data_IF_259211223793
#
_entry.id   IF_259211223793
#
_cell.length_a   1.000
_cell.length_b   1.000
_cell.length_c   1.000
_cell.angle_alpha   90.00
_cell.angle_beta   90.00
_cell.angle_gamma   90.00
#
_symmetry.space_group_name_H-M   'P 1'
#
loop_
_entity.id
_entity.type
_entity.pdbx_description
1 polymer ?
#
# COMPACT_ATOMS: atom_id res chain seq x y z
N UNK A 1 17.36 22.73 3.71
CA UNK A 1 16.58 21.39 4.72
C UNK A 1 15.42 22.04 4.76
N UNK A 2 14.71 23.20 4.95
CA UNK A 2 12.91 23.12 5.34
C UNK A 2 12.42 23.53 4.47
N UNK A 3 12.78 23.61 2.55
CA UNK A 3 11.53 23.36 1.68
C UNK A 3 11.76 21.92 1.04
N UNK A 4 13.03 21.16 1.33
CA UNK A 4 12.86 19.64 0.73
C UNK A 4 12.34 18.67 2.22
N UNK A 5 12.21 19.00 3.21
CA UNK A 5 11.14 18.65 3.56
C UNK A 5 9.54 18.91 3.70
N UNK A 6 9.73 20.23 3.23
CA UNK A 6 7.85 20.43 2.81
C UNK A 6 7.50 19.98 1.60
N UNK A 7 8.38 20.22 0.57
CA UNK A 7 8.37 19.00 -0.81
C UNK A 7 8.03 17.77 -0.28
N UNK A 8 8.85 17.05 0.28
CA UNK A 8 8.35 15.88 0.51
C UNK A 8 7.16 15.30 1.66
N UNK A 9 6.75 16.62 2.24
CA UNK A 9 5.71 16.26 3.10
C UNK A 9 4.78 16.66 2.16
N UNK A 10 4.80 17.51 0.75
CA UNK A 10 3.56 17.25 0.11
C UNK A 10 3.45 16.59 -0.54
N UNK A 11 4.82 15.68 -1.21
CA UNK A 11 4.84 14.88 -2.17
C UNK A 11 4.17 13.15 -1.53
N UNK A 12 4.38 13.05 0.07
CA UNK A 12 3.75 11.86 0.68
C UNK A 12 2.20 11.98 0.97
N UNK A 13 1.57 13.20 1.00
CA UNK A 13 0.16 13.19 1.03
C UNK A 13 -0.53 12.23 -0.11
N UNK A 14 0.24 12.16 -1.34
CA UNK A 14 -0.20 11.20 -2.26
C UNK A 14 -0.55 9.64 -1.20
N UNK A 15 0.05 9.62 -0.20
CA UNK A 15 0.02 8.45 0.41
C UNK A 15 -0.97 8.59 1.73
N UNK A 16 -1.30 9.20 1.86
CA UNK A 16 -2.85 9.96 2.62
C UNK A 16 -4.02 9.59 1.71
N UNK A 17 -4.06 9.99 0.38
CA UNK A 17 -4.80 9.92 -0.60
C UNK A 17 -5.00 8.22 -0.69
N UNK A 18 -4.02 7.34 -0.82
CA UNK A 18 -4.29 6.09 -1.03
C UNK A 18 -4.48 5.32 -0.24
N UNK A 19 -4.19 5.68 1.20
CA UNK A 19 -4.83 5.15 2.44
C UNK A 19 -6.56 5.47 2.61
N UNK A 20 -6.43 6.34 2.52
CA UNK A 20 -8.01 6.89 2.67
C UNK A 20 -9.05 6.65 1.26
N UNK A 21 -8.73 6.16 0.24
CA UNK A 21 -9.37 5.65 -0.73
C UNK A 21 -9.33 3.98 -0.79
N UNK A 22 -8.65 3.62 -0.27
CA UNK A 22 -8.48 1.84 0.22
C UNK A 22 -9.53 1.47 1.09
N UNK A 23 -9.83 2.31 2.00
CA UNK A 23 -11.22 1.75 3.13
C UNK A 23 -12.05 2.88 3.40
N UNK A 24 -11.90 3.66 2.52
CA UNK A 24 -13.47 4.75 2.43
C UNK A 24 -14.86 3.61 2.38
N UNK A 25 -14.93 2.81 1.23
CA UNK A 25 -15.47 2.12 0.35
C UNK A 25 -16.27 1.23 1.59
N UNK A 26 -15.21 0.81 2.88
CA UNK A 26 -15.69 -0.19 3.76
C UNK A 26 -17.26 0.47 4.10
N UNK A 27 -17.62 1.96 4.64
CA UNK A 27 -18.44 2.62 4.89
C UNK A 27 -19.33 2.42 4.29
N UNK A 28 -19.32 2.27 3.47
CA UNK A 28 -20.47 2.19 2.15
C UNK A 28 -21.35 0.72 1.76
N UNK A 29 -20.30 -0.22 2.10
CA UNK A 29 -20.50 -1.13 1.76
C UNK A 29 -22.14 -2.31 1.60
N UNK A 30 -22.39 -2.13 2.51
CA UNK A 30 -23.55 -3.15 2.96
C UNK A 30 -24.81 -1.96 2.46
N UNK A 31 -24.65 -0.70 2.28
CA UNK A 31 -25.47 -0.04 1.85
C UNK A 31 -25.61 0.29 0.24
N UNK A 32 -24.22 0.31 -0.50
CA UNK A 32 -24.08 -0.41 -2.12
C UNK A 32 -24.71 -1.54 -2.29
N UNK A 33 -24.45 -2.28 -1.21
CA UNK A 33 -25.32 -4.12 -1.89
C UNK A 33 -27.01 -4.05 -1.80
N UNK A 34 -27.49 -3.30 -1.03
CA UNK A 34 -28.39 -3.45 -0.83
C UNK A 34 -29.50 -2.31 -1.89
N UNK A 35 -28.53 -1.05 -2.01
CA UNK A 35 -29.34 -0.34 -3.41
C UNK A 35 -29.17 -1.03 -4.59
N UNK A 36 -28.40 -1.53 -4.84
CA UNK A 36 -28.59 -2.26 -6.52
C UNK A 36 -28.69 -3.61 -6.39
N UNK A 37 -29.55 -3.94 -5.53
CA UNK A 37 -29.69 -5.49 -5.00
C UNK A 37 -28.59 -6.43 -6.32
N UNK A 38 -27.20 -6.38 -5.54
CA UNK A 38 -26.15 -7.09 -5.82
C UNK A 38 -26.32 -8.30 -5.26
N UNK A 39 -25.96 -9.47 -6.09
CA UNK A 39 -25.41 -10.83 -5.42
C UNK A 39 -24.04 -10.42 -5.12
N UNK A 40 -23.69 -12.02 -3.33
CA UNK A 40 -22.32 -11.25 -3.08
C UNK A 40 -21.15 -11.48 -4.15
N UNK A 41 -21.06 -12.43 -5.40
CA UNK A 41 -20.04 -12.60 -6.39
C UNK A 41 -19.83 -10.92 -6.97
N UNK A 42 -21.18 -10.77 -7.58
CA UNK A 42 -21.26 -9.22 -8.14
C UNK A 42 -20.16 -8.18 -7.24
N UNK A 43 -21.18 -8.10 -6.34
CA UNK A 43 -20.81 -6.41 -5.15
C UNK A 43 -19.23 -7.31 -4.57
N UNK A 44 -18.69 -8.02 -4.63
CA UNK A 44 -17.54 -8.18 -4.42
C UNK A 44 -16.24 -7.87 -5.63
N UNK A 45 -16.40 -8.39 -7.01
CA UNK A 45 -16.02 -8.90 -7.88
C UNK A 45 -15.72 -6.94 -8.54
N UNK A 46 -16.78 -6.33 -8.94
CA UNK A 46 -17.40 -5.09 -9.09
C UNK A 46 -17.46 -4.07 -8.63
N UNK A 47 -18.20 -4.29 -7.69
CA UNK A 47 -18.44 -2.97 -6.42
C UNK A 47 -17.48 -2.77 -6.07
N UNK A 48 -16.23 -3.78 -4.97
CA UNK A 48 -15.45 -3.77 -4.10
C UNK A 48 -14.01 -3.38 -4.68
N UNK A 49 -14.41 -4.73 -5.73
CA UNK A 49 -12.86 -5.16 -6.47
C UNK A 49 -12.29 -4.22 -7.67
N UNK A 50 -13.39 -3.61 -8.27
CA UNK A 50 -12.58 -2.63 -8.98
C UNK A 50 -11.85 -1.41 -8.81
N UNK A 51 -11.48 -0.60 -7.64
CA UNK A 51 -10.21 -0.28 -7.22
C UNK A 51 -9.14 -1.00 -7.34
N UNK A 52 -9.17 -1.95 -6.91
CA UNK A 52 -7.85 -2.77 -6.43
C UNK A 52 -7.41 -3.34 -7.72
N UNK A 53 -8.50 -3.63 -8.98
CA UNK A 53 -7.90 -3.92 -10.19
C UNK A 53 -7.47 -2.58 -10.68
N UNK A 54 -7.93 -1.71 -10.79
CA UNK A 54 -7.69 -0.72 -11.56
C UNK A 54 -5.86 -0.04 -10.75
N UNK A 55 -5.40 -0.51 -9.37
CA UNK A 55 -4.67 -0.88 -8.51
C UNK A 55 -3.55 -1.54 -9.43
N UNK A 56 -3.96 -2.37 -9.51
CA UNK A 56 -2.55 -3.62 -10.14
C UNK A 56 -1.81 -3.01 -11.22
N UNK A 57 -2.97 -2.07 -12.64
CA UNK A 57 -2.87 -1.54 -13.95
C UNK A 57 -1.53 -0.24 -13.41
N UNK A 58 -2.65 0.36 -12.61
CA UNK A 58 -1.48 1.77 -12.00
C UNK A 58 0.18 1.48 -11.59
N UNK A 59 0.30 0.25 -10.47
CA UNK A 59 1.12 -0.23 -10.38
C UNK A 59 1.67 -0.69 -11.32
N UNK A 60 1.65 -2.06 -11.94
CA UNK A 60 2.57 -2.34 -13.29
C UNK A 60 2.52 -0.99 -14.57
N UNK A 61 2.09 -0.57 -14.82
CA UNK A 61 2.55 0.62 -15.42
C UNK A 61 2.23 2.26 -15.27
N UNK A 62 2.45 2.64 -13.80
CA UNK A 62 2.63 3.62 -13.32
C UNK A 62 3.70 4.31 -13.71
N UNK A 63 5.37 3.15 -13.52
CA UNK A 63 6.33 3.61 -13.98
C UNK A 63 6.27 4.63 -15.42
N UNK A 64 5.39 4.52 -16.52
CA UNK A 64 5.31 4.87 -17.64
C UNK A 64 5.35 6.55 -17.41
N UNK A 65 4.25 6.73 -16.98
CA UNK A 65 4.36 8.26 -16.78
C UNK A 65 5.16 8.60 -16.26
N UNK A 66 5.33 8.11 -15.04
CA UNK A 66 6.55 8.72 -14.14
C UNK A 66 7.67 8.89 -14.59
N UNK A 67 8.39 7.96 -15.54
CA UNK A 67 10.08 8.11 -16.66
C UNK A 67 9.15 9.02 -17.56
N UNK A 68 7.93 9.32 -18.15
CA UNK A 68 8.23 9.92 -19.84
C UNK A 68 7.60 11.46 -19.24
N UNK A 69 6.59 11.88 -18.21
CA UNK A 69 5.98 13.24 -17.67
C UNK A 69 7.16 13.55 -16.48
N UNK A 70 7.74 12.77 -15.96
CA UNK A 70 8.22 13.12 -14.51
C UNK A 70 7.27 13.07 -13.42
N UNK A 71 8.27 12.67 -12.28
CA UNK A 71 7.51 12.60 -11.31
C UNK A 71 6.60 13.95 -10.30
N UNK A 72 6.45 14.82 -10.92
CA UNK A 72 5.98 16.05 -10.73
C UNK A 72 4.54 16.03 -11.25
N UNK A 73 4.55 15.83 -12.52
CA UNK A 73 3.01 15.69 -13.44
C UNK A 73 2.93 14.47 -13.08
N UNK A 74 3.23 13.63 -12.78
CA UNK A 74 2.80 12.32 -12.32
C UNK A 74 1.65 12.37 -10.81
N UNK A 75 2.39 12.98 -9.79
CA UNK A 75 1.79 13.17 -8.81
C UNK A 75 0.45 14.26 -8.87
N UNK A 76 1.07 15.21 -9.83
CA UNK A 76 -0.89 15.80 -10.44
C UNK A 76 -1.70 15.04 -11.06
N UNK A 77 -1.11 14.64 -11.50
CA UNK A 77 -2.30 13.29 -12.18
C UNK A 77 -2.85 12.60 -11.34
N UNK A 78 -2.09 12.03 -10.40
CA UNK A 78 -2.90 11.07 -9.41
C UNK A 78 -3.85 11.74 -8.42
N UNK A 79 -3.69 12.95 -8.20
CA UNK A 79 -4.20 14.05 -7.44
C UNK A 79 -5.62 14.30 -7.92
N UNK A 80 -5.48 14.21 -9.65
CA UNK A 80 -7.00 15.05 -10.36
C UNK A 80 -7.52 13.43 -10.47
N UNK A 81 -7.24 12.29 -10.52
CA UNK A 81 -7.80 10.55 -10.50
C UNK A 81 -8.11 10.46 -9.59
N UNK A 82 -7.93 10.58 -8.12
CA UNK A 82 -8.66 10.66 -7.16
C UNK A 82 -9.65 12.02 -6.80
N UNK A 83 -9.81 12.79 -7.28
CA UNK A 83 -10.36 14.12 -7.37
C UNK A 83 -11.76 13.43 -7.99
N UNK A 84 -11.68 12.70 -9.29
CA UNK A 84 -12.60 12.27 -10.25
C UNK A 84 -13.29 10.86 -9.90
N UNK A 85 -12.61 10.36 -9.14
CA UNK A 85 -12.87 8.78 -9.01
C UNK A 85 -13.97 9.10 -7.61
N UNK A 86 -13.72 10.19 -6.71
CA UNK A 86 -14.02 10.16 -5.48
C UNK A 86 -15.43 11.22 -6.21
N UNK A 87 -15.44 12.08 -6.84
CA UNK A 87 -16.98 13.01 -7.55
C UNK A 87 -17.71 12.21 -8.42
N UNK A 88 -17.34 11.25 -9.11
CA UNK A 88 -17.76 9.97 -9.79
C UNK A 88 -18.37 9.20 -9.42
N UNK A 89 -18.17 8.75 -8.24
CA UNK A 89 -18.28 7.17 -7.00
C UNK A 89 -19.59 7.99 -6.41
N UNK A 90 -19.24 9.23 -6.01
CA UNK A 90 -20.25 9.68 -4.97
C UNK A 90 -21.44 10.28 -5.90
N UNK A 91 -21.65 10.18 -7.40
CA UNK A 91 -22.63 10.87 -8.02
C UNK A 91 -23.34 9.35 -8.66
N UNK A 92 -22.29 8.34 -9.17
CA UNK A 92 -23.20 7.38 -9.68
C UNK A 92 -24.20 6.94 -9.55
N UNK A 93 -25.14 6.33 -10.03
CA UNK A 93 -26.54 5.90 -9.99
C UNK A 93 -26.74 4.52 -10.77
N UNK A 94 -25.46 3.48 -11.12
CA UNK A 94 -25.94 2.75 -11.20
C UNK A 94 -24.18 1.80 -10.76
N UNK A 95 -24.13 0.34 -10.67
CA UNK A 95 -22.77 -0.26 -10.31
C UNK A 95 -21.77 -0.08 -10.93
N UNK A 96 -21.84 -0.08 -12.51
CA UNK A 96 -20.89 -0.14 -13.06
C UNK A 96 -20.13 0.90 -13.60
N UNK A 97 -20.93 2.18 -13.14
CA UNK A 97 -20.38 3.80 -13.68
C UNK A 97 -19.49 3.77 -12.06
N UNK A 98 -20.05 3.23 -10.56
CA UNK A 98 -19.30 3.47 -9.36
C UNK A 98 -18.06 2.70 -9.91
N UNK A 99 -18.30 1.28 -10.52
CA UNK A 99 -17.03 0.50 -10.52
C UNK A 99 -16.11 0.95 -11.69
N UNK A 100 -16.01 2.06 -12.67
CA UNK A 100 -15.20 2.62 -13.75
C UNK A 100 -14.55 3.74 -12.89
N UNK A 101 -15.72 4.74 -12.10
CA UNK A 101 -14.83 5.35 -11.49
C UNK A 101 -13.75 5.31 -9.96
N UNK A 102 -14.46 4.02 -9.28
CA UNK A 102 -13.34 3.48 -8.50
C UNK A 102 -11.99 2.98 -9.20
N UNK A 103 -12.02 2.54 -10.65
CA UNK A 103 -11.23 1.64 -10.89
C UNK A 103 -10.30 3.02 -11.09
N UNK A 104 -10.72 4.17 -11.59
CA UNK A 104 -9.48 5.31 -12.02
C UNK A 104 -9.34 5.75 -10.43
N UNK A 105 -10.16 5.87 -9.65
CA UNK A 105 -9.23 5.90 -8.30
C UNK A 105 -7.87 4.92 -8.11
N UNK A 106 -8.08 3.54 -8.59
CA UNK A 106 -7.32 2.69 -8.37
C UNK A 106 -5.80 2.75 -9.10
N UNK A 107 -6.22 3.44 -10.56
CA UNK A 107 -5.16 3.81 -11.20
C UNK A 107 -4.11 4.87 -10.27
N UNK A 108 -4.78 5.55 -9.96
CA UNK A 108 -4.12 6.85 -9.01
C UNK A 108 -3.35 6.05 -7.65
N UNK A 109 -4.14 4.86 -7.17
CA UNK A 109 -3.70 4.00 -5.89
C UNK A 109 -1.86 3.58 -6.82
N UNK A 110 -2.43 2.76 -7.13
CA UNK A 110 -1.21 1.84 -7.98
C UNK A 110 0.50 3.11 -8.51
N UNK A 111 -0.08 3.66 -9.44
CA UNK A 111 1.14 5.04 -9.95
C UNK A 111 1.32 5.32 -8.19
N UNK A 112 0.73 5.87 -7.74
CA UNK A 112 1.21 6.51 -6.39
C UNK A 112 2.14 5.82 -5.50
N UNK A 113 2.57 4.46 -5.89
CA UNK A 113 3.28 3.37 -5.14
C UNK A 113 4.35 3.55 -5.41
N UNK A 114 4.59 4.27 -7.09
CA UNK A 114 5.67 4.48 -7.77
C UNK A 114 6.06 5.81 -7.33
N UNK A 115 5.51 6.72 -7.97
CA UNK A 115 5.87 8.34 -8.20
C UNK A 115 6.43 9.26 -6.94
N UNK A 116 5.63 8.57 -5.93
CA UNK A 116 6.17 9.56 -4.94
C UNK A 116 7.01 9.16 -4.01
N UNK A 117 7.44 8.09 -3.79
CA UNK A 117 8.16 7.43 -3.11
C UNK A 117 9.87 7.79 -4.06
N UNK A 118 9.60 7.90 -5.37
CA UNK A 118 10.83 8.27 -6.49
C UNK A 118 11.20 9.63 -6.06
N UNK A 119 9.73 10.01 -6.35
CA UNK A 119 10.06 11.96 -6.18
C UNK A 119 10.88 12.23 -4.53
N UNK A 120 10.27 11.96 -3.70
CA UNK A 120 11.01 11.72 -2.62
C UNK A 120 12.75 11.19 -2.26
N UNK A 121 12.90 9.99 -3.02
CA UNK A 121 14.24 10.12 -2.45
C UNK A 121 15.35 10.46 -3.43
N UNK A 122 14.71 11.35 -4.72
CA UNK A 122 15.30 12.14 -6.10
C UNK A 122 15.66 13.55 -5.12
N UNK A 123 14.93 14.29 -4.21
CA UNK A 123 15.35 15.31 -3.93
C UNK A 123 15.78 15.16 -2.31
N UNK A 124 15.77 14.31 -1.70
CA UNK A 124 15.76 14.04 0.14
C UNK A 124 17.72 13.90 -0.09
N UNK A 125 18.17 14.62 0.57
CA UNK A 125 19.66 13.80 0.96
C UNK A 125 19.38 13.12 1.37
N UNK A 126 20.94 11.91 1.03
CA UNK A 126 21.05 10.67 1.48
C UNK A 126 20.99 10.31 2.99
N UNK A 127 21.35 11.65 3.88
CA UNK A 127 21.38 11.41 4.85
C UNK A 127 20.13 11.19 5.78
N UNK A 128 19.04 11.96 5.04
CA UNK A 128 17.64 12.03 5.42
C UNK A 128 16.60 11.14 4.72
N UNK A 129 17.27 10.65 3.61
CA UNK A 129 16.19 9.97 2.51
C UNK A 129 15.25 8.96 3.16
N UNK A 130 15.46 7.67 4.17
CA UNK A 130 14.99 6.50 4.86
C UNK A 130 13.94 7.70 5.22
N UNK A 131 14.40 8.44 6.00
CA UNK A 131 13.10 9.25 7.28
C UNK A 131 12.02 10.03 6.31
N UNK A 132 12.55 10.50 5.23
CA UNK A 132 11.47 11.28 4.19
C UNK A 132 10.53 10.23 3.69
N UNK A 133 11.09 9.36 2.83
CA UNK A 133 9.96 8.61 2.28
C UNK A 133 9.28 7.35 3.68
N UNK A 134 9.67 7.25 4.70
CA UNK A 134 8.61 6.93 5.71
C UNK A 134 7.38 7.87 5.74
N UNK A 135 7.81 9.10 5.76
CA UNK A 135 6.44 10.09 5.66
C UNK A 135 5.39 9.19 4.85
N UNK A 136 5.52 9.02 3.52
CA UNK A 136 4.81 8.50 2.70
C UNK A 136 3.89 7.25 3.19
N UNK A 137 4.46 6.38 4.03
CA UNK A 137 4.08 5.08 4.88
C UNK A 137 3.24 5.85 5.87
N UNK A 138 3.86 7.03 6.92
CA UNK A 138 2.97 7.36 8.04
C UNK A 138 1.30 7.87 7.01
N UNK A 139 1.69 8.83 5.91
CA UNK A 139 0.56 9.29 5.28
C UNK A 139 -0.40 8.27 4.49
N UNK A 140 0.35 6.88 4.37
CA UNK A 140 -0.67 5.76 4.40
C UNK A 140 -2.18 5.66 5.21
N UNK A 141 -1.42 5.12 6.21
CA UNK A 141 -1.80 4.98 7.74
C UNK A 141 -3.01 5.58 8.35
N UNK A 142 -2.38 7.52 8.49
CA UNK A 142 -3.04 8.40 8.86
C UNK A 142 -4.25 8.39 7.53
N UNK A 143 -4.40 8.16 6.60
CA UNK A 143 -5.81 8.21 5.31
C UNK A 143 -6.27 7.27 5.31
N UNK A 144 -5.95 5.89 6.27
CA UNK A 144 -6.53 4.69 6.71
C UNK A 144 -7.71 5.41 8.06
N UNK A 145 -6.98 6.13 8.94
CA UNK A 145 -7.52 6.40 9.76
C UNK A 145 -8.86 7.19 9.67
N UNK A 146 -8.60 8.12 8.90
CA UNK A 146 -9.70 9.39 8.19
C UNK A 146 -10.55 9.09 7.57
N UNK A 147 -9.93 7.91 6.63
CA UNK A 147 -10.82 7.54 6.17
C UNK A 147 -12.13 6.61 7.00
N UNK A 148 -12.18 6.12 7.85
CA UNK A 148 -12.83 5.29 8.80
C UNK A 148 -13.43 6.35 9.94
N UNK A 149 -12.63 7.14 10.31
CA UNK A 149 -13.47 8.44 11.17
C UNK A 149 -14.45 9.07 10.09
N UNK A 150 -14.08 9.56 8.77
CA UNK A 150 -14.74 10.67 7.61
C UNK A 150 -16.54 9.71 7.86
N UNK A 151 -16.20 8.07 7.61
CA UNK A 151 -17.36 7.38 7.49
C UNK A 151 -18.07 6.87 8.82
N UNK A 152 -17.66 6.98 10.12
CA UNK A 152 -18.23 7.56 11.52
C UNK A 152 -19.01 8.77 11.18
N UNK A 153 -18.47 9.65 10.66
CA UNK A 153 -19.14 10.56 10.99
C UNK A 153 -20.16 11.32 9.84
N UNK A 154 -19.93 11.02 8.98
CA UNK A 154 -21.07 10.53 7.50
C UNK A 154 -22.02 10.00 7.61
N UNK A 155 -22.33 9.00 8.52
CA UNK A 155 -22.80 7.63 8.63
C UNK A 155 -24.30 8.36 8.74
N UNK A 156 -24.58 9.25 9.46
CA UNK A 156 -26.29 9.62 9.41
C UNK A 156 -26.66 11.23 9.31
N UNK A 157 -25.75 11.10 8.01
CA UNK A 157 -26.04 12.05 7.01
C UNK A 157 -27.99 12.30 5.78
N UNK A 158 -28.43 11.06 6.16
CA UNK A 158 -29.49 11.10 5.32
C UNK A 158 -29.31 9.36 4.39
N UNK A 159 -30.21 9.12 3.96
CA UNK A 159 -30.22 7.80 2.67
C UNK A 159 -29.33 7.68 1.92
N UNK A 160 -28.87 9.12 1.40
CA UNK A 160 -27.36 9.22 0.99
C UNK A 160 -26.10 9.37 1.22
N UNK A 161 -26.36 8.94 2.84
CA UNK A 161 -24.57 8.71 3.30
C UNK A 161 -23.16 8.73 3.00
N UNK A 162 -23.97 7.33 1.74
CA UNK A 162 -22.71 6.76 1.24
C UNK A 162 -22.37 7.71 0.21
N UNK A 163 -22.87 8.21 -0.73
CA UNK A 163 -22.56 9.12 -1.67
C UNK A 163 -21.72 10.40 -0.94
N UNK A 164 -21.98 11.03 0.12
CA UNK A 164 -20.75 11.37 1.01
C UNK A 164 -19.58 11.30 1.41
N UNK A 165 -19.53 9.87 2.03
CA UNK A 165 -18.37 8.77 2.19
C UNK A 165 -17.96 9.03 0.97
N UNK A 166 -17.93 8.46 0.13
CA UNK A 166 -17.42 8.19 -1.10
C UNK A 166 -16.71 10.28 -1.31
N UNK A 167 -17.91 11.18 -1.58
CA UNK A 167 -17.40 11.84 -2.21
C UNK A 167 -16.60 13.51 -1.41
N UNK A 168 -16.34 12.52 -0.23
CA UNK A 168 -15.30 13.40 0.99
C UNK A 168 -14.01 13.59 0.34
N UNK A 169 -13.46 12.64 0.07
CA UNK A 169 -12.54 12.32 -0.33
C UNK A 169 -11.64 13.53 -1.83
N UNK A 170 -12.73 14.02 -2.05
CA UNK A 170 -12.39 14.61 -3.40
C UNK A 170 -11.96 16.08 -2.71
N UNK A 171 -12.48 16.39 -1.58
CA UNK A 171 -11.65 17.68 -1.03
C UNK A 171 -10.00 17.79 -0.15
N UNK A 172 -9.75 16.32 -0.05
CA UNK A 172 -8.28 16.30 -0.08
C UNK A 172 -7.30 16.12 -1.01
N UNK A 173 -8.07 16.00 -2.11
CA UNK A 173 -7.73 15.25 -3.67
C UNK A 173 -7.30 16.58 -4.38
N UNK A 174 -8.49 17.73 -4.11
CA UNK A 174 -8.29 19.22 -4.66
C UNK A 174 -7.36 19.81 -3.75
N UNK A 175 -6.90 20.32 -2.65
CA UNK A 175 -6.20 20.17 -1.94
C UNK A 175 -4.60 19.86 -2.42
N UNK A 176 -4.47 18.58 -1.96
CA UNK A 176 -3.02 18.27 -2.52
C UNK A 176 -3.01 18.34 -4.09
N UNK A 177 -3.34 18.43 -4.95
CA UNK A 177 -3.37 18.81 -6.72
C UNK A 177 -2.64 20.35 -6.49
N UNK A 178 -3.78 21.36 -5.69
CA UNK A 178 -3.23 22.19 -5.82
C UNK A 178 -1.72 22.66 -5.14
N UNK A 179 -1.60 21.70 -3.90
CA UNK A 179 0.01 21.71 -3.32
C UNK A 179 0.85 21.11 -4.14
N UNK A 180 0.89 20.24 -5.54
CA UNK A 180 1.78 19.80 -5.89
C UNK A 180 1.98 20.64 -6.72
N UNK A 181 1.69 21.83 -7.55
CA UNK A 181 1.79 23.00 -8.15
C UNK A 181 2.84 23.75 -7.88
N UNK A 182 2.85 23.61 -6.51
CA UNK A 182 4.18 24.45 -5.34
C UNK A 182 5.59 23.63 -5.62
N UNK A 183 5.97 22.47 -5.56
CA UNK A 183 6.96 21.71 -5.71
C UNK A 183 7.67 21.52 -7.04
N UNK A 184 9.24 21.44 -6.88
CA UNK A 184 9.57 21.76 -7.78
C UNK A 184 9.92 20.51 -9.06
N UNK A 185 10.39 20.10 -10.03
CA UNK A 185 10.44 18.85 -10.78
C UNK A 185 11.65 18.05 -10.25
N UNK A 186 12.04 17.35 -9.91
CA UNK A 186 12.85 16.38 -9.53
C UNK A 186 14.42 16.90 -10.97
N UNK A 187 15.11 17.21 -9.79
CA UNK A 187 16.68 17.55 -10.49
C UNK A 187 17.27 16.02 -11.38
N UNK A 188 17.06 15.13 -10.68
CA UNK A 188 17.66 13.50 -11.14
C UNK A 188 16.89 13.45 -12.58
N UNK A 189 15.54 13.21 -12.46
CA UNK A 189 14.89 13.13 -13.93
C UNK A 189 14.97 14.33 -14.64
N UNK A 190 15.09 15.88 -14.44
CA UNK A 190 15.73 16.24 -15.46
C UNK A 190 17.08 16.55 -16.12
N UNK A 191 17.92 16.17 -15.34
CA UNK A 191 19.01 15.64 -15.87
C UNK A 191 19.23 14.32 -17.02
N UNK A 192 18.09 13.17 -16.19
CA UNK A 192 18.05 12.07 -17.53
C UNK A 192 17.44 12.35 -18.79
N UNK A 193 16.91 13.67 -18.76
CA UNK A 193 16.22 14.42 -19.75
C UNK A 193 17.00 15.28 -20.46
N UNK A 194 18.47 15.73 -20.33
CA UNK A 194 19.24 16.59 -20.55
C UNK A 194 18.84 18.11 -20.91
N UNK A 195 17.93 18.32 -19.37
CA UNK A 195 17.36 19.37 -19.14
C UNK A 195 18.05 20.35 -18.16
N UNK A 196 19.75 20.21 -17.79
CA UNK A 196 20.89 20.80 -17.47
C UNK A 196 20.35 22.41 -17.03
N UNK A 197 19.93 23.15 -17.78
CA UNK A 197 19.74 24.29 -17.35
C UNK A 197 18.22 24.12 -15.78
N UNK A 198 17.31 23.38 -16.24
CA UNK A 198 16.43 23.37 -15.02
C UNK A 198 16.78 22.60 -13.96
N UNK A 199 17.67 21.68 -13.83
CA UNK A 199 18.26 20.96 -13.06
C UNK A 199 18.86 21.93 -12.17
N UNK A 200 20.23 22.47 -12.82
CA UNK A 200 20.68 23.67 -11.84
C UNK A 200 19.87 24.78 -11.36
N UNK A 201 18.55 25.07 -11.84
CA UNK A 201 17.97 25.74 -11.07
C UNK A 201 16.85 25.86 -9.70
N UNK A 202 16.83 23.92 -9.97
CA UNK A 202 16.51 23.49 -8.85
C UNK A 202 17.09 23.33 -7.80
N UNK A 203 18.36 22.94 -8.35
CA UNK A 203 19.82 22.10 -7.34
C UNK A 203 20.13 23.55 -6.51
N UNK A 204 20.16 24.81 -7.33
CA UNK A 204 20.03 25.87 -6.80
C UNK A 204 18.67 26.82 -5.43
N UNK A 205 18.19 26.37 -5.85
CA UNK A 205 16.89 26.32 -4.99
C UNK A 205 16.47 25.30 -3.58
N UNK A 206 17.33 24.10 -3.79
CA UNK A 206 17.74 23.16 -3.08
C UNK A 206 18.57 23.62 -2.08
N UNK A 207 19.88 24.14 -2.95
CA UNK A 207 21.33 25.15 -1.84
C UNK A 207 21.98 23.80 -1.70
N UNK A 208 22.09 22.88 -2.95
CA UNK A 208 22.70 21.46 -3.39
C UNK A 208 23.43 22.25 -4.92
N UNK A 209 23.66 22.94 -4.77
CA UNK A 209 23.96 23.59 -6.83
C UNK A 209 25.87 22.39 -6.87
N UNK A 210 26.89 22.55 -5.78
CA UNK A 210 27.73 22.06 -5.74
C UNK A 210 27.52 20.30 -5.87
N UNK A 211 26.36 19.88 -6.00
CA UNK A 211 25.92 18.33 -6.38
C UNK A 211 25.65 17.99 -7.72
N UNK A 212 25.80 19.13 -8.72
CA UNK A 212 25.48 18.86 -10.13
C UNK A 212 26.18 17.67 -10.58
N UNK A 213 27.23 18.49 -10.64
CA UNK A 213 28.69 17.54 -11.62
C UNK A 213 28.31 16.40 -11.57
N UNK A 214 28.75 15.73 -10.10
CA UNK A 214 28.26 14.60 -9.40
C UNK A 214 27.24 13.90 -10.08
N UNK A 215 25.89 14.29 -9.37
CA UNK A 215 24.76 13.77 -10.21
C UNK A 215 24.52 13.84 -11.34
N UNK A 216 25.10 14.27 -12.06
CA UNK A 216 25.32 14.14 -13.80
C UNK A 216 25.96 12.95 -14.04
N UNK A 217 27.18 12.84 -13.37
CA UNK A 217 27.82 11.52 -14.05
C UNK A 217 27.77 10.52 -13.17
N UNK A 218 26.79 10.48 -12.19
CA UNK A 218 26.11 9.40 -11.49
C UNK A 218 25.10 8.54 -12.39
N UNK A 219 24.35 9.92 -13.28
CA UNK A 219 23.33 9.62 -14.05
C UNK A 219 23.63 8.94 -15.72
N UNK A 220 24.85 9.84 -15.96
CA UNK A 220 25.41 9.14 -17.32
C UNK A 220 26.04 7.71 -16.77
N UNK A 221 26.93 7.08 -15.67
CA UNK A 221 27.07 6.00 -15.50
C UNK A 221 26.07 5.31 -15.54
N UNK A 222 24.75 5.31 -15.01
CA UNK A 222 23.84 4.06 -14.56
C UNK A 222 23.46 4.38 -15.74
N UNK A 223 22.91 5.32 -16.85
CA UNK A 223 22.43 5.11 -18.54
C UNK A 223 23.32 4.44 -19.22
N UNK A 224 24.35 4.37 -18.80
CA UNK A 224 25.45 3.86 -19.72
C UNK A 224 25.52 2.20 -19.09
N UNK A 225 25.39 1.75 -17.60
CA UNK A 225 25.58 0.41 -17.28
C UNK A 225 24.11 0.07 -18.03
N UNK A 226 22.74 0.64 -17.76
CA UNK A 226 21.82 0.01 -18.14
C UNK A 226 21.80 0.00 -19.68
N UNK A 227 22.58 0.03 -20.37
CA UNK A 227 22.68 -0.08 -22.28
C UNK A 227 23.61 -1.19 -22.20
N UNK A 228 24.10 -1.61 -21.34
CA UNK A 228 25.34 -3.10 -21.21
C UNK A 228 24.38 -3.92 -20.24
N UNK A 229 23.97 -4.00 -19.48
CA UNK A 229 23.23 -4.88 -18.94
C UNK A 229 22.31 -5.70 -19.30
N UNK A 230 22.17 -6.50 -20.42
CA UNK A 230 21.62 -7.71 -20.54
C UNK A 230 20.78 -9.12 -20.41
N UNK A 231 20.92 -7.97 -18.20
CA UNK A 231 20.32 -9.30 -17.40
C UNK A 231 19.27 -8.38 -16.88
N UNK A 232 18.23 -10.56 -16.90
CA UNK A 232 16.56 -10.48 -16.56
C UNK A 232 16.30 -11.24 -15.56
N UNK A 233 15.39 -10.77 -14.68
CA UNK A 233 15.40 -11.29 -13.04
C UNK A 233 14.56 -12.72 -13.56
N UNK A 234 14.24 -12.95 -14.53
CA UNK A 234 14.03 -14.87 -15.03
C UNK A 234 14.65 -15.46 -15.04
N UNK A 235 16.62 -15.29 -15.04
CA UNK A 235 17.19 -16.38 -15.28
C UNK A 235 17.39 -16.95 -14.25
N UNK A 236 17.58 -18.08 -14.62
CA UNK A 236 18.10 -19.34 -13.68
C UNK A 236 18.77 -19.05 -12.17
N UNK A 237 19.66 -18.28 -12.49
CA UNK A 237 20.44 -17.53 -11.07
C UNK A 237 19.59 -16.79 -10.11
N UNK A 238 18.22 -16.20 -10.58
CA UNK A 238 17.59 -15.23 -9.61
C UNK A 238 16.32 -16.56 -9.29
N UNK A 239 16.80 -17.46 -9.18
CA UNK A 239 15.68 -18.07 -8.68
C UNK A 239 15.08 -17.79 -7.45
N UNK A 240 16.46 -17.85 -6.33
CA UNK A 240 15.98 -17.59 -4.77
C UNK A 240 15.43 -16.44 -4.82
N UNK A 241 15.84 -15.19 -4.88
CA UNK A 241 15.33 -13.90 -4.76
C UNK A 241 13.84 -13.75 -5.40
N UNK A 242 13.74 -14.24 -6.33
CA UNK A 242 12.47 -14.27 -7.06
C UNK A 242 11.13 -15.04 -6.10
N UNK A 243 11.76 -16.57 -5.96
CA UNK A 243 11.22 -16.88 -5.50
C UNK A 243 10.75 -16.22 -3.64
N UNK A 244 11.51 -15.68 -3.03
CA UNK A 244 11.44 -15.34 -1.73
C UNK A 244 10.48 -13.57 -1.47
N UNK A 245 10.62 -12.99 -2.95
CA UNK A 245 9.65 -11.91 -3.39
C UNK A 245 8.44 -12.33 -3.79
N UNK A 246 8.14 -13.41 -4.01
CA UNK A 246 6.93 -13.95 -4.30
C UNK A 246 6.38 -14.42 -2.98
N UNK A 247 7.31 -15.41 -2.47
CA UNK A 247 6.19 -15.83 -0.98
C UNK A 247 6.39 -15.00 -0.18
N UNK A 248 7.07 -13.32 0.02
CA UNK A 248 6.45 -12.61 1.44
C UNK A 248 5.71 -11.83 0.44
N UNK A 249 5.16 -11.47 -0.49
CA UNK A 249 4.49 -10.66 -1.10
C UNK A 249 2.48 -11.64 -1.03
N UNK A 250 2.77 -12.90 -1.71
CA UNK A 250 1.62 -14.11 -1.51
C UNK A 250 1.47 -14.35 0.06
N UNK A 251 2.26 -14.41 0.88
CA UNK A 251 1.80 -14.75 2.43
C UNK A 251 1.12 -13.38 3.15
N UNK A 252 1.84 -12.44 2.76
CA UNK A 252 1.13 -10.94 3.09
C UNK A 252 0.00 -10.67 2.64
N UNK A 253 -0.42 -11.07 1.29
CA UNK A 253 -2.23 -11.06 1.31
C UNK A 253 -2.88 -12.24 1.52
N UNK A 254 -2.46 -13.61 1.90
CA UNK A 254 -3.24 -14.62 2.50
C UNK A 254 -3.32 -14.53 3.89
N UNK A 255 -2.68 -13.32 4.46
CA UNK A 255 -2.72 -12.92 6.25
C UNK A 255 -4.51 -12.68 5.97
N UNK A 256 -5.32 -12.60 4.51
CA UNK A 256 -6.50 -11.37 4.88
C UNK A 256 -6.47 -9.76 4.96
N UNK A 257 -5.25 -9.30 5.24
CA UNK A 257 -4.98 -7.91 5.75
C UNK A 257 -6.35 -7.07 4.53
N UNK A 258 -5.86 -6.96 3.56
CA UNK A 258 -6.58 -6.29 2.11
C UNK A 258 -8.36 -6.65 2.20
N UNK A 259 -8.89 -7.89 2.95
CA UNK A 259 -9.99 -8.51 2.98
C UNK A 259 -10.54 -7.60 3.99
N UNK A 260 -9.72 -7.73 5.00
CA UNK A 260 -10.11 -6.98 6.67
C UNK A 260 -10.30 -5.70 6.30
N UNK A 261 -9.68 -5.36 5.50
CA UNK A 261 -9.78 -3.24 5.64
C UNK A 261 -10.86 -3.07 4.53
N UNK A 262 -11.11 -3.60 3.65
CA UNK A 262 -12.19 -3.27 2.45
C UNK A 262 -13.60 -3.82 3.29
N UNK A 263 -13.71 -4.82 3.86
CA UNK A 263 -15.06 -5.61 4.80
C UNK A 263 -15.30 -4.59 6.35
N UNK A 264 -13.92 -3.93 7.04
CA UNK A 264 -14.03 -4.22 8.48
C UNK A 264 -15.42 -3.56 8.72
N UNK A 265 -16.00 -2.97 8.49
CA UNK A 265 -17.12 -2.48 8.81
C UNK A 265 -18.28 -3.49 8.70
N UNK A 266 -18.73 -4.94 7.76
CA UNK A 266 -19.05 -5.73 7.12
C UNK A 266 -18.91 -6.70 8.50
N UNK A 267 -17.52 -7.52 8.67
CA UNK A 267 -17.03 -8.19 9.50
C UNK A 267 -17.48 -7.82 10.81
N UNK A 268 -17.35 -6.52 11.34
CA UNK A 268 -18.24 -6.34 13.09
C UNK A 268 -19.61 -6.61 13.06
N UNK A 269 -20.38 -6.60 11.44
CA UNK A 269 -21.63 -6.10 12.20
C UNK A 269 -21.83 -8.02 11.51
N UNK A 270 -21.16 -8.63 11.25
CA UNK A 270 -21.44 -10.04 10.92
C UNK A 270 -20.72 -10.86 11.95
N UNK A 271 -20.13 -10.26 13.21
CA UNK A 271 -20.10 -10.52 14.89
C UNK A 271 -20.98 -10.00 15.86
N UNK A 272 -22.14 -9.36 14.88
CA UNK A 272 -23.51 -8.92 15.98
C UNK A 272 -23.47 -7.62 15.95
N UNK A 273 -21.89 -6.83 15.92
CA UNK A 273 -22.21 -5.35 16.65
C UNK A 273 -23.59 -4.38 15.43
N UNK A 274 -23.75 -3.44 15.85
CA UNK A 274 -25.04 -2.59 15.19
C UNK A 274 -24.05 -1.95 14.34
N UNK A 275 -23.94 -0.74 13.14
CA UNK A 275 -23.92 -0.53 12.20
C UNK A 275 -22.59 0.87 13.31
N UNK A 276 -23.27 1.54 14.41
CA UNK A 276 -22.52 2.46 14.17
C UNK A 276 -21.14 2.25 14.96
N UNK A 277 -21.53 0.98 16.01
CA UNK A 277 -20.48 -0.01 16.67
C UNK A 277 -19.59 -0.52 15.97
N UNK A 278 -20.02 -0.70 14.67
CA UNK A 278 -19.02 -1.44 13.56
C UNK A 278 -18.07 -0.05 12.87
N UNK A 279 -18.77 0.61 12.58
CA UNK A 279 -18.29 1.82 12.32
C UNK A 279 -16.77 2.68 13.04
N UNK A 280 -17.31 2.48 14.49
CA UNK A 280 -16.83 3.36 15.45
C UNK A 280 -15.12 2.32 15.48
N UNK A 281 -15.64 0.96 15.63
CA UNK A 281 -14.62 0.15 15.77
C UNK A 281 -13.66 -0.03 14.29
N UNK A 282 -13.88 0.47 13.16
CA UNK A 282 -13.01 0.33 12.47
C UNK A 282 -11.93 1.85 12.35
N UNK A 283 -12.51 2.71 13.38
CA UNK A 283 -11.63 4.19 13.34
C UNK A 283 -10.65 3.24 14.68
N UNK A 284 -10.63 2.46 15.60
CA UNK A 284 -9.61 1.62 15.81
C UNK A 284 -8.72 1.10 15.62
N UNK A 285 -9.31 0.51 14.58
CA UNK A 285 -8.41 -0.34 13.72
C UNK A 285 -7.52 0.73 12.98
N UNK A 286 -8.04 2.06 12.66
CA UNK A 286 -6.98 2.87 11.80
C UNK A 286 -6.00 3.25 13.28
N UNK A 287 -5.99 3.71 14.20
CA UNK A 287 -5.50 3.90 15.60
C UNK A 287 -4.45 3.24 15.68
N UNK A 288 -4.66 1.55 15.75
CA UNK A 288 -3.83 0.77 15.90
C UNK A 288 -3.34 0.69 14.96
N UNK A 289 -3.23 0.83 13.39
CA UNK A 289 -2.31 0.49 12.41
C UNK A 289 -1.51 1.63 12.34
N UNK A 290 -1.95 2.92 13.34
CA UNK A 290 -1.09 4.02 12.98
C UNK A 290 -0.08 3.98 13.86
N UNK A 291 0.15 3.50 15.76
CA UNK A 291 0.58 3.70 16.40
C UNK A 291 1.46 2.46 16.02
N UNK A 292 1.21 1.39 15.80
CA UNK A 292 1.88 -0.19 15.41
C UNK A 292 2.85 -0.03 14.30
N UNK A 293 2.47 0.22 13.15
CA UNK A 293 2.94 1.34 11.58
C UNK A 293 4.16 2.42 12.45
N UNK A 294 4.33 3.24 13.11
CA UNK A 294 5.25 4.18 13.49
C UNK A 294 6.27 2.55 14.90
N UNK A 295 5.91 2.42 15.76
CA UNK A 295 6.54 1.11 16.42
C UNK A 295 7.20 0.03 14.94
N UNK A 296 6.57 -0.37 14.30
CA UNK A 296 7.47 -1.06 13.25
C UNK A 296 8.75 -0.53 12.67
N UNK A 297 8.11 0.51 12.45
CA UNK A 297 9.22 1.67 11.31
C UNK A 297 10.93 1.63 12.25
N UNK A 298 10.09 1.91 13.75
CA UNK A 298 11.19 1.98 14.75
C UNK A 298 12.05 1.10 14.89
N UNK A 299 11.50 -0.24 14.73
CA UNK A 299 11.69 -1.67 15.25
C UNK A 299 12.66 -2.24 14.49
N UNK A 300 12.33 -2.00 13.13
CA UNK A 300 13.19 -2.43 11.74
C UNK A 300 14.50 -2.81 11.80
N UNK A 301 15.03 -1.90 12.21
CA UNK A 301 16.74 -1.90 12.00
C UNK A 301 17.13 -2.18 13.17
N UNK A 302 16.14 -2.14 14.78
CA UNK A 302 16.99 -2.64 15.83
C UNK A 302 16.30 -4.09 16.22
N UNK A 303 15.68 -4.85 15.95
CA UNK A 303 15.55 -6.07 15.74
C UNK A 303 15.73 -7.03 14.67
N UNK A 304 15.68 -6.07 13.19
CA UNK A 304 16.03 -6.75 12.44
C UNK A 304 14.73 -7.39 11.22
N UNK A 305 14.65 -7.77 10.26
CA UNK A 305 13.32 -8.15 9.87
C UNK A 305 13.14 -9.57 9.50
N UNK A 306 13.44 -10.54 10.05
CA UNK A 306 13.40 -11.75 10.59
C UNK A 306 12.61 -12.06 11.72
N UNK A 307 13.20 -10.81 12.61
CA UNK A 307 12.45 -11.41 14.25
C UNK A 307 11.25 -10.16 13.74
N UNK A 308 11.17 -9.45 13.37
CA UNK A 308 9.69 -8.88 12.73
C UNK A 308 8.53 -9.90 12.25
N UNK A 309 9.07 -10.73 11.36
CA UNK A 309 8.58 -11.44 10.76
C UNK A 309 8.04 -12.68 11.92
N UNK A 310 8.24 -12.86 12.91
CA UNK A 310 8.06 -14.26 13.54
C UNK A 310 7.22 -13.16 14.77
N UNK A 311 7.64 -12.00 14.71
CA UNK A 311 6.27 -11.56 16.47
C UNK A 311 4.99 -11.94 15.41
N UNK A 312 5.40 -10.85 13.98
CA UNK A 312 3.89 -10.62 13.12
C UNK A 312 2.88 -12.12 13.01
N UNK A 313 4.31 -13.49 12.73
CA UNK A 313 3.65 -14.36 12.35
C UNK A 313 2.71 -15.11 13.57
N UNK A 314 3.28 -14.96 14.50
CA UNK A 314 2.86 -15.56 15.94
C UNK A 314 1.56 -14.50 15.67
N UNK A 315 1.46 -13.72 15.97
CA UNK A 315 0.47 -12.46 16.35
C UNK A 315 -0.65 -12.89 15.40
N UNK A 316 -0.64 -13.13 13.98
CA UNK A 316 -1.32 -13.19 13.41
C UNK A 316 -2.26 -14.78 13.28
N UNK A 317 -1.05 -15.68 13.55
CA UNK A 317 -2.07 -17.09 14.26
C UNK A 317 -2.57 -16.95 15.10
N UNK A 318 -2.51 -16.26 16.61
CA UNK A 318 -3.31 -16.10 17.91
C UNK A 318 -4.57 -15.33 17.21
N UNK A 319 -4.06 -14.18 16.90
CA UNK A 319 -5.40 -13.46 16.91
C UNK A 319 -6.28 -13.67 15.35
N UNK A 320 -5.86 -14.45 14.56
CA UNK A 320 -6.85 -14.81 13.04
C UNK A 320 -7.81 -16.03 13.82
N UNK A 321 -6.68 -17.22 14.64
CA UNK A 321 -7.88 -18.45 15.14
C UNK A 321 -8.61 -18.00 16.24
N UNK A 322 -8.47 -16.68 17.01
CA UNK A 322 -9.11 -16.46 18.02
C UNK A 322 -10.69 -15.63 17.67
N UNK A 323 -10.50 -15.11 16.22
CA UNK A 323 -11.95 -14.45 15.05
C UNK A 323 -12.19 -15.98 14.81
N UNK A 324 -11.44 -16.51 14.19
CA UNK A 324 -12.20 -18.17 13.57
C UNK A 324 -13.17 -18.64 14.83
N UNK A 325 -12.65 -18.84 15.84
CA UNK A 325 -12.82 -19.44 17.50
C UNK A 325 -14.33 -18.49 17.03
N UNK A 326 -14.16 -17.28 17.96
CA UNK A 326 -15.15 -16.08 18.38
C UNK A 326 -16.45 -16.48 17.09
N UNK A 327 -16.13 -16.39 15.91
CA UNK A 327 -17.42 -17.08 14.45
C UNK A 327 -18.15 -18.47 14.85
N UNK A 328 -16.91 -19.39 15.21
CA UNK A 328 -17.52 -20.84 15.51
C UNK A 328 -18.59 -21.08 16.40
N UNK A 329 -18.50 -20.33 17.86
CA UNK A 329 -18.64 -20.44 18.87
C UNK A 329 -19.92 -19.30 19.40
N UNK A 330 -19.64 -18.40 18.16
CA UNK A 330 -20.79 -16.88 18.53
C UNK A 330 -20.87 -16.47 19.78
N UNK A 331 -19.38 -15.75 19.62
CA UNK A 331 -18.88 -15.34 21.11
C UNK A 331 -19.19 -13.59 20.54
N UNK A 332 -20.12 -13.17 21.81
CA UNK A 332 -20.68 -11.56 20.96
C UNK A 332 -19.85 -10.11 21.80
N UNK A 333 -20.37 -9.23 21.36
CA UNK A 333 -19.45 -8.29 21.83
C UNK A 333 -18.27 -7.71 21.52
N UNK A 334 -17.51 -7.48 22.39
CA UNK A 334 -16.06 -6.70 21.64
C UNK A 334 -14.77 -7.64 21.38
N UNK A 335 -15.09 -8.64 21.58
CA UNK A 335 -13.93 -9.94 21.44
C UNK A 335 -13.66 -9.76 19.84
N UNK A 336 -14.02 -10.15 18.97
CA UNK A 336 -14.14 -9.88 17.83
C UNK A 336 -13.19 -8.47 17.39
N UNK A 337 -13.65 -7.47 17.65
CA UNK A 337 -12.75 -6.23 17.37
C UNK A 337 -11.28 -6.50 18.40
N UNK A 338 -11.24 -6.88 19.63
CA UNK A 338 -10.57 -6.97 20.16
C UNK A 338 -8.99 -8.17 19.74
N UNK A 339 -9.87 -8.74 19.01
CA UNK A 339 -9.16 -9.73 18.15
C UNK A 339 -7.89 -9.41 16.71
N UNK A 340 -9.20 -8.59 16.53
CA UNK A 340 -9.33 -7.97 15.04
C UNK A 340 -8.19 -6.38 15.16
N UNK A 341 -7.68 -6.09 16.59
CA UNK A 341 -6.94 -4.83 16.95
C UNK A 341 -5.48 -5.72 17.01
N UNK A 342 -5.38 -6.86 17.28
CA UNK A 342 -4.42 -7.60 17.63
C UNK A 342 -3.79 -7.91 16.07
N UNK A 343 -4.76 -8.63 15.35
CA UNK A 343 -4.43 -9.39 14.01
C UNK A 343 -3.85 -7.89 13.14
N UNK A 344 -4.02 -6.75 13.39
CA UNK A 344 -3.75 -5.26 13.00
C UNK A 344 -2.63 -4.81 13.51
N UNK A 345 -1.94 -4.81 15.00
CA UNK A 345 -1.23 -4.97 15.49
C UNK A 345 -0.08 -5.31 14.87
N UNK A 346 -0.31 -7.00 14.63
CA UNK A 346 0.63 -7.68 14.12
C UNK A 346 1.28 -7.55 12.48
N UNK A 347 -0.31 -7.40 11.98
CA UNK A 347 0.59 -7.18 11.02
C UNK A 347 1.48 -5.74 10.53
N UNK A 348 0.83 -4.87 11.57
CA UNK A 348 1.91 -2.98 10.60
C UNK A 348 3.32 -3.49 11.76
N UNK A 349 3.50 -4.39 12.76
CA UNK A 349 4.72 -4.74 13.35
C UNK A 349 5.77 -5.83 12.16
N UNK A 350 4.92 -6.67 11.94
CA UNK A 350 5.61 -7.54 11.12
C UNK A 350 5.71 -7.54 9.68
N UNK A 351 4.65 -8.02 8.64
CA UNK A 351 4.55 -7.62 7.48
C UNK A 351 4.44 -6.15 7.07
N UNK A 352 3.85 -5.53 7.02
CA UNK A 352 3.67 -4.06 7.21
C UNK A 352 4.95 -3.37 7.29
N UNK A 353 5.95 -3.58 7.93
CA UNK A 353 6.82 -2.76 8.20
C UNK A 353 8.02 -3.40 6.90
N UNK A 354 8.06 -5.07 7.23
CA UNK A 354 9.40 -5.49 6.47
C UNK A 354 9.13 -5.71 4.64
N UNK A 355 8.03 -5.65 4.75
CA UNK A 355 7.48 -6.14 2.71
C UNK A 355 8.64 -5.75 1.81
N UNK A 356 8.54 -4.56 2.24
CA UNK A 356 9.21 -3.64 1.13
C UNK A 356 10.76 -3.19 1.26
N UNK A 357 10.97 -3.49 2.35
CA UNK A 357 12.62 -3.27 2.62
C UNK A 357 12.86 -5.02 2.45
N UNK A 358 12.41 -6.15 2.90
CA UNK A 358 13.10 -6.99 2.14
C UNK A 358 12.88 -7.38 0.51
N UNK A 359 12.37 -7.13 0.41
CA UNK A 359 12.34 -7.38 -1.18
C UNK A 359 13.12 -6.20 -1.93
N UNK A 360 13.31 -4.96 -1.53
CA UNK A 360 14.47 -3.75 -1.85
C UNK A 360 15.95 -4.72 -1.50
N UNK A 361 16.21 -5.46 -0.68
CA UNK A 361 17.22 -6.12 -0.04
C UNK A 361 18.02 -7.71 -0.94
N UNK A 362 16.85 -7.90 -0.91
CA UNK A 362 17.71 -9.08 -1.72
C UNK A 362 17.78 -9.77 -3.26
N UNK A 363 17.43 -8.42 -3.95
CA UNK A 363 17.71 -7.91 -5.28
C UNK A 363 19.37 -7.69 -5.24
N UNK A 364 20.08 -7.78 -6.51
CA UNK A 364 21.68 -6.66 -6.91
C UNK A 364 20.83 -5.68 -7.43
N UNK A 365 22.04 -4.26 -7.06
CA UNK A 365 21.70 -3.20 -7.44
C UNK A 365 21.15 -2.86 -8.75
N UNK A 366 21.17 -3.35 -9.65
CA UNK A 366 21.10 -3.37 -11.14
C UNK A 366 19.31 -3.76 -11.37
N UNK A 367 18.91 -4.76 -10.79
CA UNK A 367 18.04 -5.63 -10.66
C UNK A 367 16.85 -5.05 -9.83
N UNK A 368 17.38 -4.36 -9.11
CA UNK A 368 16.43 -4.02 -7.54
C UNK A 368 14.99 -3.79 -8.10
N UNK A 369 14.87 -2.42 -9.10
CA UNK A 369 13.60 -1.90 -9.35
C UNK A 369 12.90 -3.27 -9.95
N UNK A 370 13.47 -4.21 -10.93
CA UNK A 370 12.48 -5.16 -11.24
C UNK A 370 12.14 -5.86 -10.87
N UNK A 371 12.89 -6.32 -9.24
CA UNK A 371 12.63 -7.39 -8.31
C UNK A 371 11.42 -6.76 -7.28
N UNK A 372 11.59 -5.44 -7.04
CA UNK A 372 10.53 -4.35 -6.49
C UNK A 372 9.02 -4.44 -7.61
N UNK A 373 8.99 -4.56 -8.41
CA UNK A 373 8.11 -4.45 -9.83
C UNK A 373 7.10 -5.78 -9.74
N UNK A 374 7.97 -7.36 -9.45
CA UNK A 374 7.49 -8.62 -9.24
C UNK A 374 7.01 -8.53 -8.04
N UNK A 375 7.44 -8.06 -7.27
CA UNK A 375 6.70 -8.18 -6.01
C UNK A 375 5.41 -7.39 -5.53
N UNK A 376 5.75 -6.32 -6.10
CA UNK A 376 4.64 -5.44 -6.18
C UNK A 376 3.25 -5.78 -6.49
N UNK A 377 3.75 -6.22 -8.09
CA UNK A 377 2.59 -6.75 -8.99
C UNK A 377 2.09 -8.25 -8.62
N UNK A 378 2.69 -9.12 -7.81
CA UNK A 378 2.60 -10.19 -6.49
C UNK A 378 1.41 -9.85 -5.56
N UNK A 379 1.71 -8.64 -5.05
CA UNK A 379 0.87 -7.98 -4.13
C UNK A 379 -0.32 -7.77 -4.23
N UNK A 380 -0.44 -7.01 -5.53
CA UNK A 380 -1.58 -5.93 -5.56
C UNK A 380 -2.60 -6.74 -6.47
N UNK A 381 -1.95 -8.14 -7.08
CA UNK A 381 -3.14 -8.95 -7.96
C UNK A 381 -3.41 -9.80 -6.97
N UNK A 382 -2.80 -10.36 -5.79
CA UNK A 382 -3.31 -11.00 -4.64
C UNK A 382 -4.46 -10.21 -3.90
N UNK A 383 -4.12 -9.19 -3.35
CA UNK A 383 -4.95 -7.79 -3.34
C UNK A 383 -6.07 -7.54 -4.09
N UNK A 384 -5.95 -7.62 -4.92
CA UNK A 384 -7.47 -7.76 -6.26
C UNK A 384 -8.48 -8.87 -6.04
N UNK A 385 -8.03 -10.13 -6.16
CA UNK A 385 -8.25 -11.26 -6.23
C UNK A 385 -8.79 -11.52 -4.67
N UNK A 386 -8.42 -11.43 -3.49
CA UNK A 386 -8.90 -12.34 -2.64
C UNK A 386 -10.11 -11.37 -2.03
N UNK A 387 -9.84 -10.20 -1.84
CA UNK A 387 -11.24 -9.40 -1.64
C UNK A 387 -12.64 -9.39 -2.20
N UNK A 388 -12.13 -9.48 -3.45
CA UNK A 388 -13.29 -9.50 -4.74
C UNK A 388 -14.17 -10.82 -4.17
N UNK A 389 -13.54 -11.86 -3.60
CA UNK A 389 -14.20 -13.16 -3.29
C UNK A 389 -15.23 -13.43 -1.69
N UNK A 390 -14.75 -12.08 -1.01
CA UNK A 390 -15.00 -12.40 0.41
C UNK A 390 -16.51 -12.39 0.97
N UNK A 391 -17.03 -11.43 0.42
CA UNK A 391 -18.67 -11.30 0.05
C UNK A 391 -19.36 -12.84 0.17
N UNK A 392 -19.20 -13.59 -1.20
CA UNK A 392 -19.21 -14.71 -1.66
C UNK A 392 -18.74 -15.50 -0.50
N UNK A 393 -17.68 -15.68 -0.20
CA UNK A 393 -17.44 -16.69 1.02
C UNK A 393 -17.65 -16.23 2.00
N UNK A 394 -17.87 -15.54 2.80
CA UNK A 394 -19.12 -15.49 3.85
C UNK A 394 -20.43 -15.82 3.59
N UNK A 395 -21.04 -15.71 2.83
CA UNK A 395 -22.20 -16.10 2.32
C UNK A 395 -22.52 -17.80 2.15
N UNK A 396 -21.25 -18.43 1.74
CA UNK A 396 -21.03 -20.09 1.29
C UNK A 396 -20.92 -20.88 2.12
N UNK A 397 -19.38 -20.28 2.93
CA UNK A 397 -18.99 -21.13 3.83
C UNK A 397 -18.44 -19.87 5.70
N UNK A 398 -19.21 -19.41 5.45
CA UNK A 398 -19.13 -18.17 6.70
C UNK A 398 -18.12 -17.70 6.88
N UNK A 399 -17.59 -16.23 7.99
CA UNK A 399 -17.10 -16.06 8.13
C UNK A 399 -15.59 -16.62 9.07
N UNK A 400 -16.48 -17.38 9.29
CA UNK A 400 -15.00 -18.38 10.98
C UNK A 400 -14.44 -19.27 10.14
N UNK A 401 -14.74 -20.17 8.82
CA UNK A 401 -13.56 -20.73 7.85
C UNK A 401 -12.88 -19.89 7.29
N UNK A 402 -13.39 -18.51 6.79
CA UNK A 402 -12.43 -17.89 6.01
C UNK A 402 -11.56 -17.17 6.71
N UNK A 403 -11.62 -16.99 8.05
CA UNK A 403 -10.47 -16.83 9.17
C UNK A 403 -9.56 -17.60 9.33
N UNK A 404 -10.44 -19.07 9.51
CA UNK A 404 -9.35 -20.48 9.81
C UNK A 404 -8.34 -20.26 8.44
N UNK A 405 -8.98 -20.21 7.53
CA UNK A 405 -7.73 -20.53 6.56
C UNK A 405 -6.96 -19.72 6.81
N UNK A 406 -7.43 -17.88 6.89
CA UNK A 406 -6.33 -17.18 7.15
C UNK A 406 -5.23 -17.39 7.92
N UNK A 407 -5.90 -18.31 8.98
CA UNK A 407 -4.81 -18.65 10.13
C UNK A 407 -3.84 -19.82 9.70
N UNK A 408 -4.27 -20.41 8.82
CA UNK A 408 -3.79 -21.63 8.93
C UNK A 408 -2.35 -20.90 7.77
N UNK A 409 -3.06 -20.10 6.78
CA UNK A 409 -1.88 -19.51 5.88
C UNK A 409 -0.82 -19.05 6.61
N UNK A 410 -1.15 -18.49 7.80
CA UNK A 410 0.19 -17.47 8.74
C UNK A 410 1.03 -18.61 9.21
N UNK A 411 0.40 -19.85 9.63
CA UNK A 411 1.31 -21.37 9.91
C UNK A 411 2.58 -21.35 9.16
N UNK A 412 2.03 -21.41 7.57
CA UNK A 412 2.81 -21.55 6.54
C UNK A 412 3.94 -20.48 6.25
N UNK A 413 2.92 -19.20 6.37
CA UNK A 413 4.10 -17.81 6.69
C UNK A 413 5.48 -18.53 7.83
N UNK A 414 4.52 -18.90 8.91
CA UNK A 414 5.76 -18.74 10.04
C UNK A 414 6.75 -20.24 9.63
N UNK A 415 6.47 -20.82 9.14
CA UNK A 415 7.29 -22.15 8.20
C UNK A 415 8.51 -21.43 7.27
N UNK A 416 7.96 -20.77 6.50
CA UNK A 416 8.56 -19.90 5.01
C UNK A 416 9.35 -18.95 6.21
N UNK A 417 9.34 -18.10 7.01
CA UNK A 417 9.77 -17.27 8.25
C UNK A 417 11.43 -18.32 8.42
N UNK A 418 10.75 -19.13 9.19
CA UNK A 418 11.81 -19.88 9.82
C UNK A 418 12.81 -20.33 9.08
N UNK A 419 12.39 -21.25 7.84
CA UNK A 419 13.37 -22.11 6.93
C UNK A 419 13.83 -21.70 5.64
N UNK A 420 13.33 -20.96 5.34
CA UNK A 420 13.78 -20.19 3.86
C UNK A 420 14.10 -18.72 4.02
N UNK A 421 13.67 -17.60 4.70
CA UNK A 421 14.01 -16.07 5.21
C UNK A 421 15.36 -15.77 6.10
N UNK A 422 16.12 -14.94 4.80
CA UNK A 422 17.28 -15.15 5.36
C UNK A 422 17.29 -13.72 6.23
N UNK A 423 17.80 -13.50 7.04
CA UNK A 423 18.49 -12.08 8.16
C UNK A 423 18.88 -11.19 7.12
N UNK A 424 18.55 -10.11 6.74
CA UNK A 424 18.91 -9.24 5.91
C UNK A 424 19.71 -7.71 6.27
N UNK A 425 19.45 -7.45 7.75
CA UNK A 425 20.38 -6.75 8.97
C UNK A 425 21.38 -7.00 9.23
N UNK A 426 21.91 -5.31 8.78
CA UNK A 426 23.19 -5.53 8.52
C UNK A 426 24.65 -6.56 8.09
N UNK A 427 24.15 -6.94 7.24
CA UNK A 427 24.30 -7.34 5.85
C UNK A 427 24.43 -6.87 4.30
N UNK A 428 26.04 -6.81 4.03
CA UNK A 428 26.08 -5.94 3.01
C UNK A 428 24.91 -6.52 1.75
N UNK A 429 24.78 -5.30 0.45
CA UNK A 429 23.75 -6.18 -0.45
C UNK A 429 24.76 -7.31 -1.28
N UNK A 430 25.79 -6.96 -1.01
CA UNK A 430 26.79 -7.99 -1.91
C UNK A 430 27.20 -9.24 -1.87
N UNK A 431 27.02 -9.05 -0.08
CA UNK A 431 26.98 -10.19 0.33
C UNK A 431 25.83 -11.06 0.38
N UNK A 432 24.69 -10.26 0.45
CA UNK A 432 23.20 -11.24 0.15
C UNK A 432 23.55 -11.57 -1.24
N UNK A 433 23.54 -11.04 -1.66
CA UNK A 433 23.57 -11.03 -3.43
C UNK A 433 24.26 -12.54 -3.75
N UNK A 434 26.10 -12.62 -3.59
CA UNK A 434 26.52 -13.63 -2.84
C UNK A 434 25.65 -15.01 -2.30
N UNK A 435 25.14 -14.69 -1.69
CA UNK A 435 24.70 -15.80 -0.67
C UNK A 435 23.55 -16.69 -1.35
N UNK A 436 22.44 -15.07 -2.01
CA UNK A 436 21.34 -16.03 -2.74
C UNK A 436 21.04 -16.36 -4.29
N UNK A 437 22.23 -15.93 -4.88
CA UNK A 437 22.66 -15.47 -6.09
C UNK A 437 23.51 -16.72 -6.58
N UNK A 438 22.79 -18.18 -7.06
CA UNK A 438 24.19 -19.31 -7.23
C UNK A 438 24.67 -19.27 -8.42
N UNK A 439 25.80 -18.89 -8.65
CA UNK A 439 27.08 -18.94 -9.93
C UNK A 439 26.70 -20.20 -10.32
N UNK A 440 26.65 -20.38 -11.41
CA UNK A 440 26.62 -21.76 -12.10
C UNK A 440 27.68 -21.31 -13.04
#
# INVERSE_FOLDING_TARGET
MKKIVVWSLIASLAGFLFGFDTVVISGADKKLQALWDSSDAFHGTIVMGMALWGTVIGAIFGGIPTNKLGRKNTLLWIGILFFFSAIGSALANSPYVFAAFRFIGGLGVGASTIAAPAYISEIAPAKDRGKLVAFYQFNIVLGILMAFLSNYLLKDIGDNSWRWMMGVQAFPSLIYSLFIFSIPKSPRWLLSKNRDEEAKKVLQLMGLEADFETMKAEIDADNANAALANDNIFLKKYRTPLLLAFLIAFFNQLSGINAFLYYSSRIFQEAGLGESTALLSSIGIGIVNLIFTLLGVSLIDRLGRKVLMYIGSVGYIISLSLVAMAFFFHWEGIMVPVFLFLFIASHAIGQGAVIWVFISEIFPNHLRASGQAFGSTTHWVLAAIIPSFIPFLFSTIGPGVVFLFFAIMMVFQLFFVAFMMPETKGVSLEELSKKLIKNQ
#
